data_IF_828247269010
#
_entry.id   IF_828247269010
#
_cell.length_a   1.000
_cell.length_b   1.000
_cell.length_c   1.000
_cell.angle_alpha   90.00
_cell.angle_beta   90.00
_cell.angle_gamma   90.00
#
_symmetry.space_group_name_H-M   'P 1'
#
loop_
_entity.id
_entity.type
_entity.pdbx_description
1 polymer ?
#
# COMPACT_ATOMS: atom_id res chain seq x y z
N UNK A 1 2.67 17.63 -7.25
CA UNK A 1 2.49 18.49 -5.37
C UNK A 1 2.84 19.90 -6.16
N UNK A 2 2.41 20.18 -4.74
CA UNK A 2 3.28 21.90 -4.45
C UNK A 2 4.39 22.16 -5.47
N UNK A 3 5.59 21.53 -4.99
CA UNK A 3 6.98 22.05 -5.26
C UNK A 3 6.99 22.17 -6.93
N UNK A 4 6.07 21.13 -7.58
CA UNK A 4 6.74 21.09 -9.14
C UNK A 4 5.18 21.44 -9.93
N UNK A 5 3.97 21.32 -9.15
CA UNK A 5 2.83 22.24 -9.92
C UNK A 5 2.98 23.45 -10.11
N UNK A 6 3.41 24.15 -10.84
CA UNK A 6 3.18 25.63 -11.53
C UNK A 6 1.87 26.26 -11.89
N UNK A 7 0.88 25.35 -12.06
CA UNK A 7 -0.75 25.66 -11.86
C UNK A 7 -1.34 26.40 -10.82
N UNK A 8 -0.68 25.67 -9.37
CA UNK A 8 -1.19 26.06 -8.22
C UNK A 8 -0.38 27.35 -7.40
N UNK A 9 -1.51 27.99 -6.53
CA UNK A 9 -0.94 29.25 -6.22
C UNK A 9 0.69 28.85 -5.08
N UNK A 10 1.60 29.43 -5.02
CA UNK A 10 2.58 29.57 -4.19
C UNK A 10 3.53 27.85 -4.70
N UNK A 11 3.91 27.69 -6.19
CA UNK A 11 4.15 26.64 -6.53
C UNK A 11 5.62 27.05 -6.09
N UNK A 12 6.47 26.06 -5.96
CA UNK A 12 7.97 25.57 -5.67
C UNK A 12 8.00 25.74 -3.68
N UNK A 13 7.04 26.04 -3.07
CA UNK A 13 6.54 25.88 -1.66
C UNK A 13 5.63 24.90 -0.90
N UNK A 14 5.87 24.47 -0.37
CA UNK A 14 4.94 23.58 0.59
C UNK A 14 4.21 24.44 1.84
N UNK A 15 2.65 24.55 1.71
CA UNK A 15 1.82 25.87 1.94
C UNK A 15 2.18 25.10 3.48
N UNK A 16 2.36 26.45 4.52
CA UNK A 16 2.16 26.36 5.81
C UNK A 16 1.06 25.86 6.19
N UNK A 17 1.03 24.35 7.18
CA UNK A 17 -0.09 24.24 7.33
C UNK A 17 -0.92 23.09 6.90
N UNK A 18 -0.12 22.40 5.31
CA UNK A 18 -0.84 21.16 4.78
C UNK A 18 -1.00 20.40 5.51
N UNK A 19 0.08 19.73 6.03
CA UNK A 19 -0.16 18.60 6.97
C UNK A 19 0.40 18.85 7.93
N UNK A 20 0.24 18.39 9.52
CA UNK A 20 1.14 18.86 11.10
C UNK A 20 2.47 17.73 10.60
N UNK A 21 3.50 18.27 11.24
CA UNK A 21 4.90 17.39 11.27
C UNK A 21 4.72 16.18 12.26
N UNK A 22 4.77 15.05 11.77
CA UNK A 22 4.92 13.90 12.95
C UNK A 22 5.74 13.73 14.14
N UNK A 23 5.61 13.66 15.26
CA UNK A 23 6.61 13.45 16.32
C UNK A 23 6.53 12.63 17.21
N UNK A 24 5.83 11.35 16.67
CA UNK A 24 5.50 9.99 17.48
C UNK A 24 7.29 9.59 17.67
N UNK A 25 7.73 9.24 18.62
CA UNK A 25 8.72 8.49 18.81
C UNK A 25 8.61 6.68 19.41
N UNK A 26 8.05 6.01 19.32
CA UNK A 26 6.79 5.31 19.48
C UNK A 26 7.40 4.47 18.12
N UNK A 27 8.20 3.13 17.68
CA UNK A 27 8.52 2.49 16.34
C UNK A 27 6.90 2.14 15.84
N UNK A 28 6.18 1.29 16.77
CA UNK A 28 5.38 0.73 15.86
C UNK A 28 4.31 1.45 15.18
N UNK A 29 3.76 3.11 16.10
CA UNK A 29 3.05 4.31 15.94
C UNK A 29 3.76 4.53 14.71
N UNK A 30 5.12 5.08 14.20
CA UNK A 30 5.51 5.60 13.59
C UNK A 30 5.46 4.83 12.42
N UNK A 31 5.51 3.29 12.57
CA UNK A 31 5.12 2.43 11.31
C UNK A 31 3.97 2.75 10.82
N UNK A 32 3.29 2.63 11.49
CA UNK A 32 2.08 2.93 10.96
C UNK A 32 0.97 3.92 10.39
N UNK A 33 1.80 5.05 11.02
CA UNK A 33 1.85 6.35 10.07
C UNK A 33 2.47 6.16 8.94
N UNK A 34 3.66 6.09 8.70
CA UNK A 34 4.24 5.54 7.37
C UNK A 34 3.29 4.66 6.42
N UNK A 35 2.87 3.78 6.80
CA UNK A 35 1.85 3.16 6.40
C UNK A 35 0.49 3.54 5.72
N UNK A 36 0.31 4.23 6.42
CA UNK A 36 -1.00 5.58 5.92
C UNK A 36 -1.00 6.21 5.21
N UNK A 37 0.25 7.02 5.14
CA UNK A 37 0.92 8.30 4.13
C UNK A 37 1.24 7.27 2.80
N UNK A 38 1.81 6.68 2.97
CA UNK A 38 1.74 5.54 1.82
C UNK A 38 0.72 5.43 1.00
N UNK A 39 0.06 4.89 1.55
CA UNK A 39 -1.49 4.79 0.96
C UNK A 39 -2.23 6.28 0.74
N UNK A 40 -1.92 7.19 1.06
CA UNK A 40 -2.75 8.13 0.49
C UNK A 40 -1.85 8.78 -1.03
N UNK A 41 -0.49 8.88 -0.48
CA UNK A 41 0.81 9.10 -1.33
C UNK A 41 0.06 8.46 -3.24
N UNK A 42 0.42 6.77 -2.87
CA UNK A 42 0.48 6.39 -3.79
C UNK A 42 -0.99 5.55 -4.19
N UNK A 43 -1.81 6.34 -3.79
CA UNK A 43 -2.99 5.81 -4.35
C UNK A 43 -3.86 5.56 -5.68
N UNK A 44 -4.70 4.55 -6.43
CA UNK A 44 -4.52 4.23 -7.55
C UNK A 44 -3.33 4.00 -8.40
N UNK A 45 -1.97 3.84 -7.95
CA UNK A 45 -0.88 3.47 -8.26
C UNK A 45 -0.09 2.20 -8.58
N UNK A 46 -1.08 1.34 -8.29
CA UNK A 46 -1.58 -0.80 -8.41
C UNK A 46 -0.50 -0.77 -6.98
N UNK A 47 -0.08 -0.36 -6.41
CA UNK A 47 0.63 -0.98 -5.29
C UNK A 47 -0.13 -1.52 -3.92
N UNK A 48 -1.10 -0.67 -3.64
CA UNK A 48 -2.03 -0.98 -2.40
C UNK A 48 -1.95 -2.80 -2.31
N UNK A 49 -1.97 -3.59 -3.04
CA UNK A 49 -2.51 -4.95 -2.73
C UNK A 49 -0.89 -5.68 -2.34
N UNK A 50 0.20 -5.22 -3.31
CA UNK A 50 1.40 -5.45 -2.57
C UNK A 50 2.00 -5.16 -1.31
N UNK A 51 1.41 -3.81 -1.10
CA UNK A 51 1.62 -3.17 0.27
C UNK A 51 0.60 -3.96 1.43
N UNK A 52 -0.60 -4.67 1.23
CA UNK A 52 -1.47 -5.14 2.02
C UNK A 52 -0.73 -6.46 2.18
N UNK A 53 -0.41 -7.38 1.22
CA UNK A 53 0.54 -8.47 1.38
C UNK A 53 1.38 -8.53 2.00
N UNK A 54 2.27 -7.87 2.18
CA UNK A 54 3.74 -7.55 2.46
C UNK A 54 3.87 -7.19 3.52
N UNK A 55 3.04 -6.23 4.72
CA UNK A 55 2.83 -6.00 6.15
C UNK A 55 2.33 -7.37 7.08
N UNK A 56 1.97 -8.71 6.12
CA UNK A 56 1.17 -9.77 6.66
C UNK A 56 -0.10 -10.16 7.21
N UNK A 57 -0.39 -10.92 7.21
CA UNK A 57 -1.63 -11.93 7.45
C UNK A 57 -2.83 -11.12 8.57
N UNK A 58 -2.33 -10.51 9.65
CA UNK A 58 -2.66 -9.66 10.15
C UNK A 58 -3.33 -8.25 10.28
N UNK A 59 -2.74 -7.86 9.51
CA UNK A 59 -2.56 -6.31 8.55
C UNK A 59 -3.79 -6.84 7.10
N UNK A 60 -3.42 -7.46 6.29
CA UNK A 60 -4.29 -7.93 5.83
C UNK A 60 -5.66 -8.21 5.74
N UNK A 61 -5.76 -8.99 6.77
CA UNK A 61 -7.28 -9.49 7.15
C UNK A 61 -7.95 -8.57 7.89
N UNK A 62 -7.13 -7.45 8.50
CA UNK A 62 -7.84 -6.10 9.10
C UNK A 62 -8.23 -5.21 7.83
N UNK A 63 -6.73 -4.94 6.81
CA UNK A 63 -7.55 -3.95 5.46
C UNK A 63 -8.69 -4.58 4.70
N UNK A 64 -8.18 -6.11 4.77
CA UNK A 64 -9.62 -6.92 3.81
C UNK A 64 -10.73 -7.17 4.99
N UNK A 65 -11.35 -6.78 5.48
CA UNK A 65 -11.84 -7.41 6.38
C UNK A 65 -13.24 -7.68 6.06
N UNK A 66 -13.81 -6.90 4.99
CA UNK A 66 -15.38 -6.83 3.89
C UNK A 66 -15.07 -7.04 3.25
N UNK A 67 -13.67 -8.45 2.51
CA UNK A 67 -14.01 -9.21 1.00
C UNK A 67 -14.09 -10.29 1.58
N UNK A 68 -15.27 -10.57 1.50
CA UNK A 68 -14.83 -12.01 2.49
C UNK A 68 -14.80 -13.12 1.31
N UNK A 69 -14.45 -13.18 0.08
CA UNK A 69 -13.46 -14.34 -0.48
C UNK A 69 -12.07 -14.48 -0.80
N UNK A 70 -11.49 -13.33 0.27
CA UNK A 70 -10.03 -12.94 0.47
C UNK A 70 -9.65 -13.95 1.35
N UNK A 71 -8.89 -15.07 1.23
CA UNK A 71 -8.09 -15.86 2.10
C UNK A 71 -6.69 -15.71 2.01
N UNK A 72 -5.64 -14.93 3.48
CA UNK A 72 -4.35 -14.34 3.25
C UNK A 72 -3.66 -15.83 2.66
N UNK A 73 -3.50 -16.79 3.15
CA UNK A 73 -3.09 -17.73 2.70
C UNK A 73 -2.91 -18.56 0.99
N UNK A 74 -4.02 -18.48 0.69
CA UNK A 74 -4.16 -18.76 -0.79
C UNK A 74 -3.94 -17.25 -2.09
N UNK A 75 -4.68 -16.12 -1.22
CA UNK A 75 -4.56 -15.26 -2.37
C UNK A 75 -3.63 -14.49 -2.13
N UNK A 76 -2.07 -14.48 -1.08
CA UNK A 76 -1.17 -14.00 -0.86
C UNK A 76 0.14 -13.97 -2.54
N UNK A 77 -0.43 -15.15 -2.97
CA UNK A 77 0.56 -15.20 -4.39
C UNK A 77 -0.43 -15.45 -5.55
N UNK A 78 0.00 -15.29 -6.91
CA UNK A 78 -0.41 -15.20 -7.89
C UNK A 78 -0.60 -16.36 -8.33
N UNK A 79 -1.60 -17.47 -9.22
CA UNK A 79 -1.34 -18.59 -8.97
C UNK A 79 -0.54 -19.03 -10.73
N UNK A 80 0.42 -19.70 -10.70
CA UNK A 80 1.06 -20.20 -11.88
C UNK A 80 -0.22 -20.53 -12.98
N UNK A 81 -0.24 -20.06 -14.20
CA UNK A 81 -1.11 -20.42 -14.77
C UNK A 81 -1.35 -21.63 -15.19
N UNK A 82 -2.49 -22.16 -15.53
CA UNK A 82 -2.69 -23.27 -15.53
C UNK A 82 -2.12 -24.71 -16.70
N UNK A 83 -2.00 -23.67 -17.75
CA UNK A 83 -1.39 -23.81 -19.23
C UNK A 83 0.17 -23.97 -18.96
N UNK A 84 0.82 -23.68 -17.61
CA UNK A 84 2.32 -23.96 -17.84
C UNK A 84 2.51 -24.97 -16.58
N UNK A 85 1.43 -25.27 -16.24
CA UNK A 85 1.30 -26.43 -14.85
C UNK A 85 1.30 -27.48 -15.67
N UNK A 86 0.12 -27.70 -16.77
CA UNK A 86 -0.33 -28.87 -17.72
C UNK A 86 1.17 -29.33 -18.38
N UNK A 87 2.02 -28.12 -19.16
CA UNK A 87 2.95 -28.14 -20.30
C UNK A 87 4.37 -29.03 -19.33
N UNK A 88 4.48 -27.97 -18.24
CA UNK A 88 5.85 -28.48 -17.68
C UNK A 88 5.63 -29.56 -16.61
N UNK A 89 5.44 -31.31 -16.63
CA UNK A 89 4.98 -32.56 -15.74
C UNK A 89 5.99 -32.33 -14.40
N UNK A 90 7.00 -31.34 -14.48
CA UNK A 90 7.92 -31.72 -13.01
C UNK A 90 8.08 -29.97 -12.67
N UNK A 91 6.60 -29.21 -12.65
CA UNK A 91 6.42 -28.25 -11.45
C UNK A 91 5.44 -29.07 -10.62
#
# INVERSE_FOLDING_TARGET
SYLYDSTLPNSGTVPTGLLPDLTLTDQSQLRDAIRRERRAELALEFQRFFDIVRYGQAYAQQALADRPNFNYSRNRFYPIPQSERDTNKGL
#
